data_IF_618219676853
#
_entry.id   IF_618219676853
#
_cell.length_a   1.000
_cell.length_b   1.000
_cell.length_c   1.000
_cell.angle_alpha   90.00
_cell.angle_beta   90.00
_cell.angle_gamma   90.00
#
_symmetry.space_group_name_H-M   'P 1'
#
loop_
_entity.id
_entity.type
_entity.pdbx_description
1 polymer ?
#
# COMPACT_ATOMS: atom_id res chain seq x y z
N UNK A 1 20.03 -7.95 -11.98
CA UNK A 1 19.09 -7.51 -11.88
C UNK A 1 17.99 -8.72 -11.04
N UNK A 2 17.97 -8.11 -10.09
CA UNK A 2 16.75 -8.44 -9.23
C UNK A 2 15.53 -8.59 -9.69
N UNK A 3 14.40 -10.41 -10.15
CA UNK A 3 13.35 -10.44 -10.21
C UNK A 3 12.42 -10.34 -9.24
N UNK A 4 11.59 -9.35 -9.35
CA UNK A 4 10.26 -9.65 -7.60
C UNK A 4 8.93 -9.82 -8.66
N UNK A 5 8.45 -10.57 -8.63
CA UNK A 5 6.71 -10.77 -9.03
C UNK A 5 6.05 -10.20 -8.11
N UNK A 6 5.13 -9.12 -8.78
CA UNK A 6 3.78 -8.49 -7.48
C UNK A 6 2.55 -9.60 -7.69
N UNK A 7 2.81 -10.42 -6.82
CA UNK A 7 1.20 -11.55 -7.33
C UNK A 7 0.17 -11.44 -6.02
N UNK A 8 0.30 -10.15 -5.52
CA UNK A 8 -0.95 -9.97 -4.69
C UNK A 8 -2.50 -9.66 -4.68
N UNK A 9 -2.28 -9.28 -6.42
CA UNK A 9 -3.67 -9.45 -6.58
C UNK A 9 -3.65 -10.69 -7.49
N UNK A 10 -4.58 -11.55 -7.12
CA UNK A 10 -4.80 -13.02 -7.77
C UNK A 10 -5.81 -12.77 -9.10
N UNK A 11 -6.62 -12.31 -8.75
CA UNK A 11 -7.28 -12.04 -10.38
C UNK A 11 -6.30 -11.55 -11.64
N UNK A 12 -5.69 -10.58 -11.67
CA UNK A 12 -4.52 -10.28 -12.09
C UNK A 12 -3.16 -10.85 -12.69
N UNK A 13 -2.71 -11.50 -11.40
CA UNK A 13 -1.31 -12.63 -11.15
C UNK A 13 -1.61 -13.84 -11.67
N UNK A 14 -2.38 -13.86 -12.57
CA UNK A 14 -2.74 -15.90 -13.14
C UNK A 14 -1.31 -16.05 -13.27
N UNK A 15 -1.28 -17.37 -13.09
CA UNK A 15 0.04 -18.41 -13.73
C UNK A 15 0.33 -18.26 -14.99
N UNK A 16 -0.83 -18.32 -16.05
CA UNK A 16 -0.17 -17.70 -17.72
C UNK A 16 0.18 -16.31 -17.49
N UNK A 17 -0.54 -15.07 -16.64
CA UNK A 17 0.37 -14.25 -17.16
C UNK A 17 1.58 -13.61 -16.25
N UNK A 18 2.38 -14.04 -15.35
CA UNK A 18 3.38 -15.20 -15.23
C UNK A 18 4.13 -15.26 -16.06
N UNK A 19 3.75 -16.52 -16.39
CA UNK A 19 4.62 -16.81 -17.11
C UNK A 19 4.91 -16.39 -18.35
N UNK A 20 3.98 -15.81 -18.97
CA UNK A 20 4.28 -14.69 -20.23
C UNK A 20 5.40 -13.43 -19.78
N UNK A 21 5.18 -13.19 -18.59
CA UNK A 21 6.02 -12.26 -18.34
C UNK A 21 7.64 -12.85 -18.61
N UNK A 22 7.62 -13.91 -17.69
CA UNK A 22 8.99 -15.04 -18.13
C UNK A 22 9.58 -15.21 -19.38
N UNK A 23 8.48 -15.50 -20.32
CA UNK A 23 8.37 -16.13 -21.61
C UNK A 23 9.38 -14.53 -22.11
N UNK A 24 8.64 -13.78 -22.09
CA UNK A 24 8.96 -12.59 -22.76
C UNK A 24 10.54 -12.06 -22.70
N UNK A 25 10.59 -11.80 -21.13
CA UNK A 25 12.26 -11.53 -20.59
C UNK A 25 13.15 -12.60 -21.08
N UNK A 26 12.91 -14.16 -21.09
CA UNK A 26 13.73 -14.66 -21.65
C UNK A 26 14.44 -14.65 -23.22
N UNK A 27 13.06 -13.87 -24.28
CA UNK A 27 13.30 -14.13 -25.14
C UNK A 27 14.08 -12.63 -25.56
N UNK A 28 13.81 -11.77 -24.84
CA UNK A 28 14.70 -10.44 -24.69
C UNK A 28 16.09 -10.53 -24.22
N UNK A 29 16.26 -12.28 -23.98
CA UNK A 29 17.87 -11.94 -22.71
C UNK A 29 17.88 -10.98 -22.07
N UNK A 30 16.88 -10.52 -21.44
CA UNK A 30 16.89 -10.24 -20.26
C UNK A 30 16.69 -11.38 -18.94
N UNK A 31 17.77 -11.40 -18.95
CA UNK A 31 19.01 -12.59 -17.38
C UNK A 31 18.28 -11.64 -16.47
N UNK A 32 18.19 -12.76 -14.74
CA UNK A 32 17.93 -11.85 -13.72
C UNK A 32 19.37 -12.51 -12.69
N UNK A 33 19.76 -12.20 -11.67
CA UNK A 33 20.61 -12.77 -11.28
C UNK A 33 20.00 -13.33 -9.95
N UNK A 34 19.18 -12.86 -9.73
CA UNK A 34 18.43 -13.21 -8.32
C UNK A 34 16.67 -13.26 -8.38
N UNK A 35 16.28 -14.12 -7.65
CA UNK A 35 14.78 -14.57 -8.03
C UNK A 35 14.55 -15.53 -9.08
N UNK A 36 12.82 -15.47 -9.83
CA UNK A 36 11.74 -14.88 -9.10
C UNK A 36 11.49 -14.94 -7.71
N UNK A 37 11.55 -13.32 -6.97
CA UNK A 37 10.90 -13.65 -5.72
C UNK A 37 9.22 -12.95 -5.88
N UNK A 38 8.52 -14.09 -5.18
CA UNK A 38 6.64 -13.55 -5.10
C UNK A 38 6.53 -12.84 -3.91
N UNK A 39 5.34 -12.05 -4.13
CA UNK A 39 5.46 -11.06 -2.80
C UNK A 39 4.80 -11.88 -2.05
N UNK A 40 3.36 -12.68 -2.62
CA UNK A 40 3.01 -13.68 -1.67
C UNK A 40 3.66 -14.87 -0.97
N UNK A 41 4.80 -15.16 -1.15
CA UNK A 41 5.70 -15.13 -0.27
C UNK A 41 6.33 -15.18 1.26
N UNK A 42 6.19 -13.82 1.45
CA UNK A 42 6.79 -13.13 2.31
C UNK A 42 5.47 -11.82 3.13
N UNK A 43 4.51 -12.45 3.33
CA UNK A 43 3.37 -11.93 3.78
C UNK A 43 3.22 -11.92 5.12
N UNK A 44 3.73 -12.70 5.56
CA UNK A 44 4.08 -12.95 7.45
C UNK A 44 5.34 -11.67 7.65
N UNK A 45 6.29 -11.38 6.96
CA UNK A 45 7.36 -10.42 6.73
C UNK A 45 6.52 -9.12 6.95
N UNK A 46 5.63 -9.19 5.84
CA UNK A 46 4.61 -7.80 6.29
C UNK A 46 4.00 -7.58 7.05
N UNK A 47 3.04 -8.43 7.55
CA UNK A 47 1.99 -8.37 8.61
C UNK A 47 2.92 -8.04 10.00
N UNK A 48 4.76 -8.41 10.23
CA UNK A 48 5.39 -8.27 11.19
C UNK A 48 5.63 -7.05 10.89
N UNK A 49 6.43 -6.07 9.91
CA UNK A 49 6.49 -5.05 9.60
C UNK A 49 5.39 -3.64 10.18
N UNK A 50 3.98 -4.20 9.90
CA UNK A 50 2.61 -3.36 9.81
C UNK A 50 2.18 -3.33 11.23
N UNK A 51 2.57 -4.70 11.97
CA UNK A 51 2.88 -4.63 13.51
C UNK A 51 3.66 -3.87 14.00
N UNK A 52 4.84 -3.97 13.70
CA UNK A 52 5.85 -2.80 14.35
C UNK A 52 5.50 -1.05 14.10
N UNK A 53 5.06 -1.00 12.98
CA UNK A 53 4.39 0.32 12.31
C UNK A 53 3.52 0.80 13.40
N UNK A 54 2.58 -0.04 14.10
CA UNK A 54 1.67 0.32 14.94
C UNK A 54 2.39 0.34 16.10
N UNK A 55 2.66 -0.29 16.71
CA UNK A 55 3.83 -0.03 18.04
C UNK A 55 4.94 0.83 18.06
N UNK A 56 5.24 1.41 17.09
CA UNK A 56 5.92 2.74 17.06
C UNK A 56 4.99 3.80 16.68
N UNK A 57 3.68 3.78 16.83
CA UNK A 57 2.46 4.81 16.42
C UNK A 57 2.71 5.48 14.80
N UNK A 58 3.41 5.16 13.86
CA UNK A 58 3.52 5.35 12.70
C UNK A 58 2.26 4.46 11.89
N UNK A 59 1.51 3.71 12.09
CA UNK A 59 0.29 2.80 11.73
C UNK A 59 -0.78 2.77 12.62
N UNK A 60 -1.75 2.60 12.01
CA UNK A 60 -3.12 2.30 13.56
C UNK A 60 -4.19 1.60 12.47
N UNK A 61 -5.38 1.05 13.13
CA UNK A 61 -5.89 -0.47 13.02
C UNK A 61 -7.76 0.70 12.38
N UNK A 62 -7.98 0.45 11.23
CA UNK A 62 -9.47 1.24 10.37
C UNK A 62 -10.54 0.00 10.18
N UNK A 63 -11.12 0.20 11.08
CA UNK A 63 -12.95 -0.81 10.80
C UNK A 63 -13.58 -0.01 9.76
N UNK A 64 -13.40 1.31 9.29
CA UNK A 64 -14.29 1.52 8.27
C UNK A 64 -14.65 0.43 7.05
N UNK A 65 -16.08 0.56 6.42
CA UNK A 65 -16.34 -0.49 5.75
C UNK A 65 -16.34 0.40 4.29
N UNK A 66 -16.11 -0.17 3.31
CA UNK A 66 -16.02 0.28 1.71
C UNK A 66 -17.02 1.43 1.73
N UNK A 67 -18.31 0.62 2.10
CA UNK A 67 -19.99 1.63 1.53
C UNK A 67 -19.61 3.41 2.47
N UNK A 68 -19.57 2.86 3.82
CA UNK A 68 -18.76 4.19 4.43
C UNK A 68 -17.97 4.96 4.00
N UNK A 69 -17.29 4.72 3.57
CA UNK A 69 -15.25 5.42 2.50
C UNK A 69 -16.06 5.53 1.31
N UNK A 70 -16.88 5.27 0.69
CA UNK A 70 -17.41 5.48 -0.45
C UNK A 70 -18.64 6.62 -0.54
N UNK A 71 -19.08 6.46 0.70
CA UNK A 71 -20.54 7.77 1.06
C UNK A 71 -19.74 8.86 1.31
N UNK A 72 -18.64 8.87 2.26
CA UNK A 72 -17.77 9.92 2.79
C UNK A 72 -16.76 10.61 1.12
N UNK A 73 -16.68 9.61 0.52
CA UNK A 73 -15.74 10.25 -1.00
C UNK A 73 -16.91 11.22 -1.52
N UNK A 74 -17.81 10.44 -2.13
CA UNK A 74 -19.55 11.17 -2.51
C UNK A 74 -19.63 12.75 -1.75
N UNK A 75 -19.68 12.50 -0.47
CA UNK A 75 -19.68 13.91 0.25
C UNK A 75 -18.56 14.48 0.60
N UNK A 76 -17.54 14.53 0.26
CA UNK A 76 -16.07 15.48 0.22
C UNK A 76 -16.50 15.83 -1.26
N UNK A 77 -16.79 14.96 -2.33
CA UNK A 77 -16.56 15.66 -3.93
C UNK A 77 -18.02 16.31 -4.57
N UNK A 78 -18.89 16.68 -3.43
CA UNK A 78 -20.09 17.05 -3.87
C UNK A 78 -20.08 18.83 -2.65
N UNK A 79 -18.76 18.56 -1.98
CA UNK A 79 -18.25 19.56 -1.32
C UNK A 79 -16.97 20.34 -2.08
N UNK A 80 -16.29 20.13 -3.47
CA UNK A 80 -15.44 20.02 -3.58
C UNK A 80 -14.14 20.41 -3.19
N UNK A 81 -14.39 19.10 -1.88
CA UNK A 81 -13.05 18.74 -1.56
C UNK A 81 -12.54 17.75 -1.84
N UNK A 82 -10.52 17.50 -1.76
CA UNK A 82 -10.26 16.56 -2.34
C UNK A 82 -10.59 14.85 -1.44
N UNK A 83 -10.87 13.73 -2.31
CA UNK A 83 -11.43 12.72 -1.35
C UNK A 83 -10.09 11.60 -1.38
N UNK A 84 -9.92 12.56 0.07
CA UNK A 84 -9.59 11.42 0.75
C UNK A 84 -9.64 11.03 2.08
N UNK A 85 -8.79 9.93 2.78
CA UNK A 85 -9.23 9.62 4.20
C UNK A 85 -9.60 10.37 5.23
N UNK A 86 -10.34 10.66 5.86
CA UNK A 86 -10.91 11.66 6.69
C UNK A 86 -9.85 11.24 8.33
N UNK A 87 -8.77 10.36 8.73
CA UNK A 87 -8.77 10.04 9.50
C UNK A 87 -9.35 9.34 10.68
N UNK A 88 -10.50 9.14 10.64
CA UNK A 88 -11.50 8.71 11.98
C UNK A 88 -11.14 7.44 12.50
N UNK A 89 -10.46 6.83 11.98
CA UNK A 89 -9.58 5.57 13.02
C UNK A 89 -8.57 6.21 13.91
N UNK A 90 -7.87 7.10 13.43
CA UNK A 90 -6.32 7.39 13.65
C UNK A 90 -5.93 7.15 14.93
N UNK A 91 -7.25 8.08 16.55
CA UNK A 91 -6.87 7.60 17.49
C UNK A 91 -8.14 6.81 18.39
N UNK A 92 -8.86 6.02 17.57
CA UNK A 92 -9.53 5.48 17.83
C UNK A 92 -8.91 3.75 18.53
N UNK A 93 -9.11 3.53 19.59
CA UNK A 93 -8.86 1.83 20.35
C UNK A 93 -9.72 0.94 19.61
N UNK A 94 -9.17 0.67 18.62
CA UNK A 94 -9.46 -1.01 18.02
C UNK A 94 -8.59 -2.12 18.29
N UNK A 95 -9.23 -3.46 18.66
CA UNK A 95 -8.66 -4.74 19.20
C UNK A 95 -8.34 -4.87 17.97
N UNK A 96 -7.16 -6.11 17.93
CA UNK A 96 -6.42 -6.47 16.86
C UNK A 96 -7.50 -7.33 16.42
N UNK A 97 -8.35 -8.24 17.55
CA UNK A 97 -9.50 -9.10 16.83
C UNK A 97 -10.85 -8.83 16.35
N UNK A 98 -10.72 -7.70 15.88
CA UNK A 98 -11.99 -6.86 15.11
C UNK A 98 -11.45 -6.66 13.30
N UNK A 99 -12.15 -7.47 12.81
CA UNK A 99 -11.93 -7.17 11.55
C UNK A 99 -11.34 -6.09 11.31
N UNK A 100 -10.35 -5.35 10.50
CA UNK A 100 -9.61 -3.94 10.29
C UNK A 100 -8.84 -4.12 9.34
N UNK A 101 -8.18 -3.17 8.63
CA UNK A 101 -7.15 -3.02 7.73
C UNK A 101 -6.26 -2.11 8.67
N UNK A 102 -5.37 -2.23 8.66
CA UNK A 102 -3.70 -1.42 8.65
C UNK A 102 -3.62 -0.10 8.09
N UNK A 103 -3.56 1.05 8.53
CA UNK A 103 -3.53 2.09 7.95
C UNK A 103 -1.99 2.84 8.32
N UNK A 104 -1.31 3.75 7.61
CA UNK A 104 -0.16 4.06 7.32
C UNK A 104 -0.68 5.37 8.23
N UNK A 105 -0.06 6.13 9.54
CA UNK A 105 -0.21 7.32 9.67
C UNK A 105 0.78 8.62 9.07
N UNK A 106 -0.05 9.25 8.49
CA UNK A 106 0.72 10.21 7.72
C UNK A 106 1.34 11.52 8.40
N UNK A 107 2.15 12.35 8.65
CA UNK A 107 2.38 13.39 9.55
C UNK A 107 2.04 14.50 8.74
N UNK A 108 1.06 15.50 8.58
CA UNK A 108 0.83 16.12 7.63
C UNK A 108 1.85 17.75 7.80
N UNK A 109 1.30 18.75 6.91
CA UNK A 109 2.42 20.04 7.11
C UNK A 109 4.11 19.71 7.30
N UNK A 110 4.29 18.57 6.54
CA UNK A 110 5.38 18.51 6.51
C UNK A 110 6.56 18.31 4.72
N UNK A 111 7.15 18.66 3.94
CA UNK A 111 7.59 18.60 3.32
C UNK A 111 8.81 16.87 2.86
N UNK A 112 7.90 16.57 1.99
CA UNK A 112 8.85 15.47 1.76
C UNK A 112 9.13 15.36 0.39
N UNK A 113 10.50 15.65 0.58
CA UNK A 113 11.65 16.06 -0.82
C UNK A 113 12.78 14.64 -1.07
N UNK A 114 13.26 15.06 -2.38
CA UNK A 114 13.92 13.81 -2.72
C UNK A 114 14.62 14.12 -3.93
N UNK A 115 16.05 13.64 -4.56
CA UNK A 115 16.09 13.96 -5.62
C UNK A 115 15.86 12.55 -6.41
N UNK A 116 14.96 13.01 -7.47
CA UNK A 116 14.74 11.51 -8.44
C UNK A 116 15.99 11.78 -9.72
N UNK A 117 16.39 10.57 -10.02
CA UNK A 117 17.43 10.34 -10.97
C UNK A 117 17.02 10.65 -12.45
N UNK A 118 16.03 10.93 -13.11
CA UNK A 118 15.48 11.74 -14.42
C UNK A 118 15.09 12.88 -13.80
N UNK A 119 14.10 13.37 -13.06
CA UNK A 119 13.52 14.37 -12.43
C UNK A 119 14.07 15.34 -11.67
N UNK A 120 15.11 15.08 -11.33
CA UNK A 120 15.93 15.61 -10.45
C UNK A 120 15.11 16.26 -9.06
N UNK A 121 15.68 16.70 -8.55
CA UNK A 121 15.00 17.73 -7.18
C UNK A 121 13.50 17.60 -7.25
N UNK A 122 12.55 16.84 -6.69
CA UNK A 122 10.89 16.42 -6.30
C UNK A 122 10.68 17.27 -4.80
N UNK A 123 9.80 18.16 -4.44
CA UNK A 123 9.40 18.23 -2.93
C UNK A 123 7.67 18.29 -3.18
N UNK A 124 6.84 17.19 -2.48
CA UNK A 124 5.84 16.81 -1.89
C UNK A 124 5.14 17.80 -0.39
N UNK A 125 3.88 18.60 -0.30
CA UNK A 125 3.31 18.66 0.84
C UNK A 125 2.55 17.16 1.04
N UNK A 126 2.93 17.03 2.76
CA UNK A 126 2.29 15.64 2.93
C UNK A 126 1.11 15.86 3.06
N UNK A 127 0.58 16.93 3.63
CA UNK A 127 -0.86 17.45 3.55
C UNK A 127 -1.36 16.50 2.72
N UNK A 128 -1.25 16.77 1.24
CA UNK A 128 -1.62 16.16 0.37
C UNK A 128 -1.93 14.53 0.03
N UNK A 129 -1.10 13.74 0.83
CA UNK A 129 -0.63 12.42 1.23
C UNK A 129 -2.20 12.03 1.73
N UNK A 130 -2.31 10.90 1.72
CA UNK A 130 -3.73 9.95 2.77
C UNK A 130 -3.12 8.85 3.39
N UNK A 131 -4.17 8.85 4.76
CA UNK A 131 -3.32 7.66 4.98
C UNK A 131 -3.57 6.29 4.75
N UNK A 132 -2.72 5.83 3.87
CA UNK A 132 -2.40 4.46 3.34
C UNK A 132 -3.11 3.32 3.57
N UNK A 133 -4.06 2.94 2.96
CA UNK A 133 -3.83 1.18 3.64
C UNK A 133 -3.09 0.40 3.53
N UNK A 134 -1.94 -0.14 4.38
CA UNK A 134 -0.24 -0.83 3.86
C UNK A 134 -1.08 -1.97 4.40
N UNK A 135 -2.09 -2.82 4.87
CA UNK A 135 -2.34 -4.14 5.09
C UNK A 135 -3.92 -4.53 5.08
N UNK A 136 -4.33 -5.11 4.53
CA UNK A 136 -5.62 -5.49 4.00
C UNK A 136 -6.23 -6.81 5.26
N UNK A 137 -7.44 -6.70 5.25
CA UNK A 137 -7.98 -7.98 6.50
C UNK A 137 -7.56 -8.96 6.20
N UNK A 138 -7.86 -9.78 4.73
CA UNK A 138 -7.41 -11.12 4.49
C UNK A 138 -5.54 -10.49 5.22
N UNK A 139 -4.91 -9.87 5.02
CA UNK A 139 -3.62 -10.39 5.16
C UNK A 139 -2.92 -9.89 4.31
N UNK A 140 -3.10 -9.67 3.18
CA UNK A 140 -2.50 -8.84 1.45
C UNK A 140 -2.19 -7.58 2.43
N UNK A 141 -0.99 -7.70 2.14
CA UNK A 141 -0.03 -6.14 2.34
C UNK A 141 0.05 -5.30 1.10
N UNK A 142 0.06 -4.16 1.02
CA UNK A 142 0.14 -2.80 -0.30
C UNK A 142 1.47 -2.99 0.04
N UNK A 143 2.51 -3.21 -0.56
CA UNK A 143 4.14 -2.64 -0.12
C UNK A 143 4.45 -2.13 -1.13
#
# INVERSE_FOLDING_TARGET
MLLRIEDTDRERSTEAAIAAILDGMRWLDLTWDEGPVFQTSRLDRYRDLALDLIARGHAYRCVCTPDELEERRKDAQAKGLPPRYDGRCRDRKISADTPHVVRFRNIPDQIVAFDDLIRGPLSFDSGLLDDLVILRTDGIAYL
#
